data_IF_271625456857
#
_entry.id   IF_271625456857
#
_cell.length_a   1.000
_cell.length_b   1.000
_cell.length_c   1.000
_cell.angle_alpha   90.00
_cell.angle_beta   90.00
_cell.angle_gamma   90.00
#
_symmetry.space_group_name_H-M   'P 1'
#
loop_
_entity.id
_entity.type
_entity.pdbx_description
1 polymer ?
#
# COMPACT_ATOMS: atom_id res chain seq x y z
N UNK A 1 0.75 -11.51 -29.24
CA UNK A 1 1.40 -11.95 -27.92
C UNK A 1 1.75 -11.37 -27.00
N UNK A 2 0.62 -11.72 -25.67
CA UNK A 2 0.54 -10.81 -24.61
C UNK A 2 1.95 -11.87 -23.73
N UNK A 3 3.22 -11.46 -23.67
CA UNK A 3 4.14 -11.98 -23.01
C UNK A 3 4.47 -10.92 -21.77
N UNK A 4 4.32 -11.82 -20.65
CA UNK A 4 4.34 -11.23 -19.23
C UNK A 4 5.91 -9.99 -19.38
N UNK A 5 6.64 -10.24 -20.26
CA UNK A 5 8.48 -9.83 -20.08
C UNK A 5 7.46 -8.41 -20.94
N UNK A 6 6.90 -8.45 -21.96
CA UNK A 6 7.07 -7.33 -23.12
C UNK A 6 5.55 -6.23 -22.23
N UNK A 7 4.88 -6.61 -21.37
CA UNK A 7 4.22 -5.76 -20.82
C UNK A 7 4.90 -4.90 -19.78
N UNK A 8 5.56 -5.92 -18.75
CA UNK A 8 6.64 -5.43 -17.99
C UNK A 8 7.30 -4.39 -18.67
N UNK A 9 7.77 -4.43 -19.37
CA UNK A 9 9.29 -4.33 -19.97
C UNK A 9 8.35 -2.68 -20.47
N UNK A 10 7.39 -2.38 -21.28
CA UNK A 10 6.41 -1.23 -21.36
C UNK A 10 6.06 -0.28 -20.49
N UNK A 11 5.11 -0.76 -19.63
CA UNK A 11 4.78 -0.26 -18.18
C UNK A 11 6.46 0.20 -17.04
N UNK A 12 7.21 -0.72 -17.01
CA UNK A 12 8.48 0.01 -16.31
C UNK A 12 9.08 1.03 -17.22
N UNK A 13 9.06 1.45 -18.35
CA UNK A 13 9.55 2.41 -19.25
C UNK A 13 8.42 3.75 -18.85
N UNK A 14 7.28 3.27 -18.72
CA UNK A 14 6.07 4.72 -18.64
C UNK A 14 6.38 4.84 -17.17
N UNK A 15 5.93 4.09 -16.01
CA UNK A 15 5.67 4.15 -14.81
C UNK A 15 7.11 4.32 -14.18
N UNK A 16 8.23 3.92 -14.51
CA UNK A 16 9.35 3.11 -13.31
C UNK A 16 9.47 2.16 -12.80
N UNK A 17 8.40 1.61 -12.58
CA UNK A 17 8.20 0.38 -11.78
C UNK A 17 7.47 -0.80 -12.67
N UNK A 18 6.98 -1.98 -11.86
CA UNK A 18 6.97 -3.53 -12.30
C UNK A 18 5.38 -2.93 -12.22
N UNK A 19 4.39 -3.56 -13.21
CA UNK A 19 2.99 -3.23 -12.53
C UNK A 19 2.67 -3.90 -11.31
N UNK A 20 3.14 -5.08 -11.49
CA UNK A 20 3.10 -5.79 -9.79
C UNK A 20 3.21 -4.85 -8.72
N UNK A 21 4.27 -4.12 -8.35
CA UNK A 21 4.77 -3.31 -7.80
C UNK A 21 4.08 -1.87 -7.40
N UNK A 22 3.75 -1.51 -8.86
CA UNK A 22 2.49 -0.21 -8.88
C UNK A 22 0.97 -0.62 -8.11
N UNK A 23 0.67 -2.37 -8.09
CA UNK A 23 -0.54 -2.75 -7.56
C UNK A 23 -0.24 -2.74 -6.33
N UNK A 24 0.83 -3.13 -5.87
CA UNK A 24 1.27 -3.24 -4.03
C UNK A 24 1.45 -2.08 -3.60
N UNK A 25 1.65 -0.65 -4.38
CA UNK A 25 1.71 0.54 -3.28
C UNK A 25 0.37 1.20 -3.78
N UNK A 26 -0.68 1.32 -4.56
CA UNK A 26 -2.31 1.88 -4.74
C UNK A 26 -3.25 1.27 -3.50
N UNK A 27 -2.51 -0.31 -3.05
CA UNK A 27 -3.36 -1.77 -2.40
C UNK A 27 -2.96 -0.99 -0.67
N UNK A 28 -1.26 -0.57 -0.68
CA UNK A 28 -1.26 -0.37 0.80
C UNK A 28 -1.58 1.42 0.97
N UNK A 29 -1.29 1.81 -0.27
CA UNK A 29 -2.15 3.14 0.16
C UNK A 29 -3.49 3.46 0.40
N UNK A 30 -4.48 2.83 -0.39
CA UNK A 30 -5.34 2.17 0.24
C UNK A 30 -5.35 1.65 1.61
N UNK A 31 -5.06 0.78 1.98
CA UNK A 31 -4.95 -0.02 3.27
C UNK A 31 -4.65 0.97 4.74
N UNK A 32 -3.46 1.80 4.40
CA UNK A 32 -3.18 3.15 5.25
C UNK A 32 -5.17 3.76 5.03
N UNK A 33 -5.30 4.49 4.56
CA UNK A 33 -6.91 5.36 4.33
C UNK A 33 -7.56 4.38 5.18
N UNK A 34 -7.87 3.32 5.15
CA UNK A 34 -8.94 2.59 5.72
C UNK A 34 -8.73 2.16 7.03
N UNK A 35 -7.21 2.38 7.44
CA UNK A 35 -7.18 2.11 8.60
C UNK A 35 -7.16 3.83 9.33
N UNK A 36 -6.78 4.11 9.13
CA UNK A 36 -6.82 5.84 9.80
C UNK A 36 -8.19 6.26 10.04
N UNK A 37 -9.57 6.01 8.50
CA UNK A 37 -10.75 6.48 9.12
C UNK A 37 -11.68 5.55 9.58
N UNK A 38 -10.96 4.12 10.00
CA UNK A 38 -11.69 3.49 10.26
C UNK A 38 -11.43 2.41 11.69
N UNK A 39 -10.83 3.28 12.79
CA UNK A 39 -10.30 2.65 14.20
C UNK A 39 -10.50 1.31 14.84
N UNK A 40 -11.77 0.86 14.45
CA UNK A 40 -12.34 -0.07 14.82
C UNK A 40 -12.13 -1.40 14.01
N UNK A 41 -11.83 -1.49 12.89
CA UNK A 41 -11.58 -1.92 11.56
C UNK A 41 -10.33 -3.28 11.75
N UNK A 42 -10.75 -4.41 11.61
CA UNK A 42 -9.88 -5.83 11.76
C UNK A 42 -8.78 -5.81 10.53
N UNK A 43 -7.66 -5.97 10.79
CA UNK A 43 -6.69 -5.71 9.46
C UNK A 43 -7.11 -7.10 8.43
N UNK A 44 -7.90 -8.27 9.19
CA UNK A 44 -8.85 -9.20 7.93
C UNK A 44 -9.38 -8.48 6.97
N UNK A 45 -10.78 -7.84 7.50
CA UNK A 45 -11.40 -6.78 6.59
C UNK A 45 -10.63 -6.10 5.78
N UNK A 46 -9.75 -5.31 6.47
CA UNK A 46 -8.52 -4.16 5.48
C UNK A 46 -7.94 -5.03 4.62
N UNK A 47 -7.35 -6.19 4.51
CA UNK A 47 -6.74 -6.95 3.56
C UNK A 47 -7.52 -7.77 2.77
N UNK A 48 -8.82 -8.01 2.91
CA UNK A 48 -10.37 -8.47 1.60
C UNK A 48 -10.19 -7.14 0.88
N UNK A 49 -10.35 -5.68 1.63
CA UNK A 49 -10.58 -4.59 0.78
C UNK A 49 -10.04 -4.07 -0.11
N UNK A 50 -8.67 -4.27 0.40
CA UNK A 50 -7.59 -3.88 -0.48
C UNK A 50 -6.96 -5.29 -1.66
N UNK A 51 -8.18 -6.53 -1.54
CA UNK A 51 -7.39 -7.55 -2.51
C UNK A 51 -6.23 -8.52 -2.61
N UNK A 52 -6.71 -8.75 -0.71
CA UNK A 52 -5.79 -10.09 -0.34
C UNK A 52 -6.52 -10.68 -0.06
N UNK A 53 -6.55 -12.08 0.05
CA UNK A 53 -7.51 -12.82 0.72
C UNK A 53 -7.01 -13.30 2.67
N UNK A 54 -5.66 -13.30 2.02
CA UNK A 54 -4.66 -14.12 3.66
C UNK A 54 -4.57 -12.73 4.02
N UNK A 55 -4.65 -12.67 5.61
CA UNK A 55 -4.75 -11.29 6.61
C UNK A 55 -2.92 -11.17 6.48
N UNK A 56 -2.05 -12.99 6.78
CA UNK A 56 -0.92 -12.53 7.26
C UNK A 56 0.07 -12.00 6.20
N UNK A 57 -0.30 -12.37 5.17
CA UNK A 57 0.22 -12.43 4.15
C UNK A 57 -0.10 -11.29 3.44
N UNK A 58 -0.95 -10.70 3.64
CA UNK A 58 -1.51 -9.11 3.70
C UNK A 58 -0.58 -8.12 4.56
N UNK A 59 -0.07 -8.80 5.90
CA UNK A 59 0.27 -8.10 6.79
C UNK A 59 1.77 -7.81 6.53
N UNK A 60 2.74 -9.56 6.39
CA UNK A 60 3.81 -9.40 5.56
C UNK A 60 4.19 -8.63 4.31
N UNK A 61 3.18 -8.20 3.34
CA UNK A 61 3.43 -7.32 2.21
C UNK A 61 3.63 -5.70 2.66
N UNK A 62 2.64 -5.42 3.77
CA UNK A 62 2.40 -4.05 4.52
C UNK A 62 3.45 -3.83 4.98
N UNK A 63 4.38 -4.37 5.85
CA UNK A 63 5.43 -4.59 6.32
C UNK A 63 6.57 -4.08 5.76
N UNK A 64 7.18 -5.06 4.46
CA UNK A 64 7.53 -4.82 3.27
C UNK A 64 7.72 -3.40 3.26
N UNK A 65 6.26 -2.88 2.48
CA UNK A 65 6.30 -1.64 1.93
C UNK A 65 6.52 -0.58 3.06
N UNK A 66 6.46 -0.79 4.10
CA UNK A 66 5.83 0.44 4.94
C UNK A 66 7.44 0.50 6.62
N UNK A 67 8.33 -0.48 6.65
CA UNK A 67 8.73 -1.34 7.35
C UNK A 67 8.09 -1.28 8.43
N UNK A 68 6.52 -1.14 8.91
CA UNK A 68 6.02 -1.69 10.48
C UNK A 68 4.60 -2.85 10.19
N UNK A 69 4.59 -3.56 10.50
CA UNK A 69 2.63 -3.83 10.65
C UNK A 69 1.77 -3.21 10.62
N UNK A 70 0.66 -3.49 10.07
CA UNK A 70 -0.35 -2.90 9.51
C UNK A 70 -0.78 -2.53 11.45
N UNK A 71 -0.72 -2.52 12.05
CA UNK A 71 -1.39 -2.29 13.92
C UNK A 71 -0.38 -1.57 14.54
N UNK A 72 1.17 -1.89 14.40
CA UNK A 72 2.21 -0.77 14.60
C UNK A 72 2.08 0.19 13.90
N UNK A 73 1.78 0.64 12.61
CA UNK A 73 1.85 1.35 11.82
C UNK A 73 0.62 2.16 12.42
N UNK A 74 -0.98 1.84 12.84
CA UNK A 74 -1.61 2.69 12.88
C UNK A 74 -1.81 3.10 14.59
N UNK A 75 -0.82 2.35 15.14
CA UNK A 75 -0.46 3.13 16.42
C UNK A 75 0.23 4.14 17.17
N UNK A 76 1.64 4.12 15.78
CA UNK A 76 2.37 5.06 15.52
C UNK A 76 1.69 6.52 15.16
N UNK A 77 0.50 6.65 13.79
CA UNK A 77 0.00 7.37 13.37
C UNK A 77 -0.80 7.71 14.08
N UNK A 78 -1.86 7.44 15.13
CA UNK A 78 -2.23 7.77 16.35
C UNK A 78 -1.79 8.73 16.90
N UNK A 79 -0.50 8.10 17.63
CA UNK A 79 0.12 8.73 18.65
C UNK A 79 1.47 9.88 17.93
N UNK A 80 1.08 9.95 16.52
CA UNK A 80 2.00 11.04 15.77
C UNK A 80 1.48 12.39 15.16
N UNK A 81 0.01 12.06 16.13
CA UNK A 81 -0.91 13.68 15.64
C UNK A 81 -0.64 14.89 17.06
N UNK A 82 0.51 14.59 17.36
CA UNK A 82 1.39 15.68 18.13
C UNK A 82 2.36 15.91 16.95
N UNK A 83 2.14 16.85 16.45
CA UNK A 83 2.84 17.49 15.06
C UNK A 83 3.44 16.51 14.24
N UNK A 84 3.49 16.60 12.78
CA UNK A 84 3.87 17.06 11.69
C UNK A 84 3.32 16.11 10.71
N UNK A 85 2.92 16.61 9.52
CA UNK A 85 2.24 16.27 8.71
C UNK A 85 3.51 15.84 7.38
N UNK A 86 4.22 14.69 7.63
CA UNK A 86 5.02 14.16 6.56
C UNK A 86 4.47 13.50 5.31
N UNK A 87 4.23 14.76 4.35
CA UNK A 87 4.31 14.56 2.78
C UNK A 87 4.57 13.76 2.43
N UNK A 88 4.15 12.47 2.01
CA UNK A 88 4.01 11.50 0.50
C UNK A 88 3.79 11.70 0.02
N UNK A 89 4.76 12.68 -0.71
CA UNK A 89 5.22 13.49 -1.84
C UNK A 89 6.27 12.75 -2.78
N UNK A 90 5.50 11.62 -3.38
CA UNK A 90 5.50 10.86 -4.19
C UNK A 90 4.47 10.43 -5.12
N UNK A 91 3.71 11.48 -5.48
CA UNK A 91 2.55 11.20 -6.64
C UNK A 91 3.64 12.10 -7.80
N UNK A 92 4.08 11.20 -8.72
CA UNK A 92 3.39 11.47 -10.31
C UNK A 92 2.43 11.49 -10.66
N UNK A 93 1.73 12.47 -11.53
CA UNK A 93 0.10 12.72 -11.66
C UNK A 93 -0.55 11.72 -12.31
N UNK A 94 -1.75 11.07 -12.22
CA UNK A 94 -2.09 10.30 -13.20
C UNK A 94 -2.37 11.37 -14.59
N UNK A 95 -2.08 11.05 -15.49
CA UNK A 95 -2.11 11.50 -16.75
C UNK A 95 -2.25 13.22 -16.52
#
# INVERSE_FOLDING_TARGET
>A
MNTPSYLNRIFKKEYGTSPLQYLTDLRISRAKELLLRHPDISIKTVASNVGYEDSRYFSRIFKNETGMTPSAWTEQEKSGFVGTFRSDARRKPLL
#
